data_IF_838524988085
#
_entry.id   IF_838524988085
#
_cell.length_a   1.000
_cell.length_b   1.000
_cell.length_c   1.000
_cell.angle_alpha   90.00
_cell.angle_beta   90.00
_cell.angle_gamma   90.00
#
_symmetry.space_group_name_H-M   'P 1'
#
loop_
_entity.id
_entity.type
_entity.pdbx_description
1 polymer ?
#
# COMPACT_ATOMS: atom_id res chain seq x y z
N UNK A 1 17.47 49.91 1.13
CA UNK A 1 18.87 49.03 1.97
C UNK A 1 18.74 48.60 2.95
N UNK A 2 18.60 47.62 2.87
CA UNK A 2 18.49 46.15 4.34
C UNK A 2 19.88 47.21 5.02
N UNK A 3 19.74 47.09 6.70
CA UNK A 3 20.68 47.97 7.73
C UNK A 3 22.21 47.98 7.20
N UNK A 4 22.80 46.95 6.64
CA UNK A 4 23.87 46.29 6.40
C UNK A 4 24.47 47.09 5.14
N UNK A 5 23.84 47.63 4.35
CA UNK A 5 24.14 48.56 2.91
C UNK A 5 24.01 47.32 1.88
N UNK A 6 23.68 45.97 2.03
CA UNK A 6 23.79 44.88 0.91
C UNK A 6 22.55 44.82 0.13
N UNK A 7 22.22 44.39 -1.11
CA UNK A 7 21.82 44.19 -1.87
C UNK A 7 20.58 43.68 -1.03
N UNK A 8 19.31 43.41 -2.16
CA UNK A 8 17.96 42.04 -1.76
C UNK A 8 18.39 40.75 -1.61
N UNK A 9 18.92 40.62 -2.63
CA UNK A 9 19.24 38.86 -2.85
C UNK A 9 20.42 38.54 -1.95
N UNK A 10 21.64 38.95 -1.88
CA UNK A 10 22.39 38.63 -1.00
C UNK A 10 21.63 38.77 0.80
N UNK A 11 21.14 39.56 1.06
CA UNK A 11 20.80 39.38 2.38
C UNK A 11 19.39 38.49 2.22
N UNK A 12 18.90 37.77 1.32
CA UNK A 12 18.13 36.33 1.71
C UNK A 12 18.96 35.42 1.40
N UNK A 13 19.52 35.54 0.48
CA UNK A 13 20.59 34.27 0.49
C UNK A 13 21.69 34.05 1.86
N UNK A 14 21.76 35.40 2.74
CA UNK A 14 22.35 34.87 4.10
C UNK A 14 21.61 34.47 4.81
N UNK A 15 20.43 35.40 4.69
CA UNK A 15 19.09 34.69 6.10
C UNK A 15 19.11 33.20 5.61
N UNK A 16 18.93 32.51 4.41
CA UNK A 16 18.72 31.14 4.01
C UNK A 16 20.20 30.15 4.55
N UNK A 17 21.02 30.78 4.42
CA UNK A 17 22.49 30.31 4.66
C UNK A 17 22.21 30.06 6.83
N UNK A 18 21.82 31.11 7.20
CA UNK A 18 21.30 30.73 8.54
C UNK A 18 20.81 29.84 9.02
N UNK A 19 19.13 30.18 8.57
CA UNK A 19 18.23 29.16 8.93
C UNK A 19 18.52 27.73 8.46
N UNK A 20 19.00 27.59 6.77
CA UNK A 20 19.74 25.77 6.43
C UNK A 20 20.44 25.14 7.50
N UNK A 21 21.53 25.84 7.97
CA UNK A 21 22.30 25.56 9.05
C UNK A 21 21.53 25.02 10.41
N UNK A 22 20.49 25.93 10.49
CA UNK A 22 19.57 25.24 12.23
C UNK A 22 19.03 24.71 12.15
N UNK A 23 18.39 24.72 11.14
CA UNK A 23 18.32 23.04 10.28
C UNK A 23 18.57 22.06 10.33
N UNK A 24 19.57 22.15 9.72
CA UNK A 24 20.05 20.99 9.35
C UNK A 24 21.06 20.45 10.38
N UNK A 25 21.63 21.71 11.34
CA UNK A 25 22.02 20.71 13.08
C UNK A 25 20.89 20.16 14.07
N UNK A 26 19.39 20.13 13.54
CA UNK A 26 18.61 19.43 14.24
C UNK A 26 18.74 18.02 14.19
N UNK A 27 18.39 17.32 15.41
CA UNK A 27 18.43 15.51 15.44
C UNK A 27 17.01 15.10 14.47
N UNK A 28 15.81 16.30 14.37
CA UNK A 28 14.50 15.42 14.27
C UNK A 28 14.48 15.41 12.41
N UNK A 29 14.51 14.19 11.76
CA UNK A 29 14.26 14.22 10.47
C UNK A 29 13.33 14.80 9.56
N UNK A 30 12.34 15.23 10.20
CA UNK A 30 11.09 15.96 9.42
C UNK A 30 11.95 17.13 9.64
N UNK A 31 12.65 18.03 10.62
CA UNK A 31 13.12 19.27 10.50
C UNK A 31 14.17 19.23 9.81
N UNK A 32 15.21 18.29 9.26
CA UNK A 32 16.51 18.25 8.43
C UNK A 32 15.45 18.20 6.90
N UNK A 33 14.60 17.69 7.06
CA UNK A 33 13.86 17.52 5.48
C UNK A 33 13.47 18.98 4.92
N UNK A 34 12.84 19.86 6.29
CA UNK A 34 12.62 21.47 5.68
C UNK A 34 13.83 21.79 4.99
N UNK A 35 15.05 22.18 5.14
CA UNK A 35 16.01 22.52 4.75
C UNK A 35 15.86 22.80 3.45
N UNK A 36 15.32 22.10 2.28
CA UNK A 36 15.48 21.74 1.26
C UNK A 36 14.14 23.26 0.62
N UNK A 37 13.46 23.21 1.23
CA UNK A 37 12.06 24.06 1.66
C UNK A 37 12.59 25.35 1.52
N UNK A 38 13.28 25.49 2.51
CA UNK A 38 13.90 26.90 2.59
C UNK A 38 15.00 27.35 1.51
N UNK A 39 15.54 26.23 1.15
CA UNK A 39 16.42 26.74 0.05
C UNK A 39 15.50 26.93 -1.42
N UNK A 40 14.35 26.45 -1.52
CA UNK A 40 13.70 26.56 -2.42
C UNK A 40 12.73 27.40 -2.68
N UNK A 41 12.68 27.98 -1.03
CA UNK A 41 11.88 29.72 -1.22
C UNK A 41 12.56 30.83 -1.58
N UNK A 42 13.60 30.44 -1.02
CA UNK A 42 14.79 31.75 -0.91
C UNK A 42 15.46 31.54 -2.29
N UNK A 43 16.07 30.50 -3.01
CA UNK A 43 16.31 30.43 -4.61
C UNK A 43 15.05 31.52 -5.09
N UNK A 44 13.51 31.30 -5.06
CA UNK A 44 12.47 31.88 -5.72
C UNK A 44 12.44 33.22 -5.55
N UNK A 45 12.72 33.95 -4.15
CA UNK A 45 12.69 34.95 -3.66
C UNK A 45 13.85 35.62 -4.47
N UNK A 46 15.19 35.47 -4.62
CA UNK A 46 16.27 35.46 -5.14
C UNK A 46 15.88 36.19 -6.86
N UNK A 47 15.52 35.42 -7.61
CA UNK A 47 15.01 34.86 -8.60
C UNK A 47 14.14 35.94 -9.13
N UNK A 48 12.78 36.84 -8.61
CA UNK A 48 11.65 37.32 -8.08
C UNK A 48 12.88 38.77 -7.92
N UNK A 49 13.44 38.89 -6.74
CA UNK A 49 14.49 40.19 -7.09
C UNK A 49 15.23 40.79 -8.40
N UNK A 50 15.54 39.96 -8.72
CA UNK A 50 17.07 39.59 -9.47
C UNK A 50 16.27 39.79 -11.18
N UNK A 51 14.54 39.97 -10.85
CA UNK A 51 14.06 40.46 -12.37
C UNK A 51 13.93 38.66 -13.11
N UNK A 52 15.07 38.00 -12.79
CA UNK A 52 14.50 36.64 -13.94
C UNK A 52 13.17 36.48 -13.52
N UNK A 53 12.76 35.80 -15.19
CA UNK A 53 11.76 35.37 -15.22
C UNK A 53 11.72 34.09 -14.77
N UNK A 54 10.31 33.61 -14.28
CA UNK A 54 10.06 32.14 -13.39
C UNK A 54 9.27 31.44 -14.42
N UNK A 55 10.49 31.07 -15.80
CA UNK A 55 9.85 30.28 -16.85
C UNK A 55 9.59 29.01 -16.04
N UNK A 56 8.40 28.25 -16.03
CA UNK A 56 7.95 26.98 -15.86
C UNK A 56 8.81 26.43 -17.21
N UNK A 57 8.26 24.91 -16.39
CA UNK A 57 8.96 23.81 -17.63
C UNK A 57 8.14 24.05 -18.46
N UNK A 58 7.88 25.31 -19.72
CA UNK A 58 7.19 24.96 -20.32
C UNK A 58 7.24 23.92 -21.40
N UNK A 59 6.94 22.73 -21.93
CA UNK A 59 6.88 22.13 -23.21
C UNK A 59 6.14 22.51 -23.89
N UNK A 60 6.23 23.08 -25.22
CA UNK A 60 5.42 22.97 -26.38
C UNK A 60 5.05 21.02 -26.68
N UNK A 61 5.50 20.31 -26.53
CA UNK A 61 5.77 18.67 -27.22
C UNK A 61 5.87 18.16 -26.05
N UNK A 62 5.66 16.73 -26.10
CA UNK A 62 5.82 15.58 -24.96
C UNK A 62 7.21 15.41 -24.76
N UNK A 63 7.36 15.38 -23.46
CA UNK A 63 9.01 15.51 -23.25
C UNK A 63 9.14 14.48 -21.81
N UNK A 64 10.64 14.19 -21.81
CA UNK A 64 10.90 13.27 -20.80
C UNK A 64 11.73 14.29 -19.71
N UNK A 65 11.34 14.33 -18.57
CA UNK A 65 12.19 15.65 -17.80
C UNK A 65 13.32 15.05 -17.02
N UNK A 66 14.87 15.83 -17.43
CA UNK A 66 15.51 15.28 -16.76
C UNK A 66 16.11 16.34 -16.08
N UNK A 67 16.42 16.34 -14.94
CA UNK A 67 16.89 17.20 -13.64
C UNK A 67 17.92 16.50 -12.65
N UNK A 68 18.35 16.96 -12.26
CA UNK A 68 19.40 17.08 -10.45
C UNK A 68 18.57 16.47 -9.64
N UNK A 69 17.39 17.59 -9.27
CA UNK A 69 16.96 17.05 -8.18
C UNK A 69 15.26 18.47 -8.23
N UNK A 70 14.28 17.76 -8.61
CA UNK A 70 13.06 18.39 -8.42
C UNK A 70 12.24 18.79 -7.34
N UNK A 71 11.37 20.30 -7.33
CA UNK A 71 11.32 20.89 -6.03
C UNK A 71 9.94 21.23 -5.94
N UNK A 72 8.66 20.89 -5.19
CA UNK A 72 7.57 20.76 -5.16
C UNK A 72 6.93 22.30 -5.63
N UNK A 73 7.54 23.14 -6.20
CA UNK A 73 7.21 24.18 -6.42
C UNK A 73 7.21 24.26 -8.27
N UNK A 74 8.02 23.32 -8.35
CA UNK A 74 8.57 23.28 -9.99
C UNK A 74 7.51 22.49 -10.71
N UNK A 75 7.45 21.18 -9.61
CA UNK A 75 6.49 19.95 -10.47
C UNK A 75 4.64 20.33 -10.51
N UNK A 76 4.48 21.44 -9.69
CA UNK A 76 3.03 22.16 -9.70
C UNK A 76 2.66 22.97 -10.60
N UNK A 77 3.61 23.39 -11.70
CA UNK A 77 4.07 24.44 -12.60
C UNK A 77 3.69 23.47 -13.93
N UNK A 78 4.48 22.13 -14.17
CA UNK A 78 4.55 21.21 -15.09
C UNK A 78 2.78 21.63 -15.83
N UNK A 79 2.88 21.48 -16.85
CA UNK A 79 1.81 20.78 -17.84
C UNK A 79 2.26 19.16 -17.69
N UNK A 80 1.28 18.65 -17.06
CA UNK A 80 1.24 17.00 -16.84
C UNK A 80 0.49 16.46 -17.83
N UNK A 81 -0.22 16.82 -19.25
CA UNK A 81 -0.42 16.10 -20.19
C UNK A 81 0.96 15.96 -21.11
N UNK A 82 1.75 16.67 -20.93
CA UNK A 82 2.99 16.75 -22.02
C UNK A 82 4.08 16.62 -21.39
N UNK A 83 4.39 15.93 -19.86
CA UNK A 83 5.43 14.59 -19.65
C UNK A 83 4.89 13.39 -20.05
N UNK A 84 6.37 12.77 -20.17
CA UNK A 84 6.10 11.08 -20.13
C UNK A 84 6.79 10.40 -19.39
N UNK A 85 7.71 11.13 -18.44
CA UNK A 85 8.55 10.27 -17.42
C UNK A 85 9.83 11.36 -16.92
N UNK A 86 10.04 10.82 -15.77
CA UNK A 86 10.77 11.58 -15.07
C UNK A 86 12.06 11.00 -14.27
N UNK A 87 13.23 11.88 -14.63
CA UNK A 87 14.32 11.25 -14.15
C UNK A 87 15.54 11.95 -13.65
N UNK A 88 15.46 11.85 -12.43
CA UNK A 88 16.27 12.40 -11.67
C UNK A 88 18.01 12.11 -11.08
N UNK A 89 18.86 13.14 -11.19
CA UNK A 89 20.44 12.58 -10.68
C UNK A 89 20.25 11.92 -9.10
N UNK A 90 19.51 12.99 -8.30
CA UNK A 90 19.50 13.00 -6.91
C UNK A 90 18.12 12.42 -6.51
N UNK A 91 17.90 12.33 -5.32
CA UNK A 91 16.38 11.91 -4.69
C UNK A 91 16.12 10.41 -4.72
N UNK A 92 15.27 10.06 -3.34
CA UNK A 92 14.66 8.85 -3.02
C UNK A 92 13.22 8.69 -3.48
N UNK A 93 13.14 7.53 -3.56
CA UNK A 93 11.64 6.60 -4.10
C UNK A 93 10.50 7.40 -3.30
N UNK A 94 10.88 7.85 -1.87
CA UNK A 94 9.79 8.77 -1.05
C UNK A 94 9.90 10.03 -1.66
N UNK A 95 10.56 10.55 -2.60
CA UNK A 95 10.72 12.36 -3.00
C UNK A 95 9.63 12.70 -3.35
N UNK A 96 9.00 14.47 -3.34
CA UNK A 96 8.12 14.47 -3.97
C UNK A 96 7.82 13.80 -5.29
N UNK A 97 9.04 13.88 -6.15
CA UNK A 97 8.71 13.64 -7.37
C UNK A 97 8.43 12.54 -7.64
N UNK A 98 8.77 11.12 -7.21
CA UNK A 98 8.18 10.08 -7.15
C UNK A 98 6.64 9.63 -6.84
N UNK A 99 6.29 10.51 -6.04
CA UNK A 99 5.10 10.54 -5.35
C UNK A 99 4.26 11.12 -6.79
N UNK A 100 4.63 12.41 -7.31
CA UNK A 100 3.93 12.67 -8.06
C UNK A 100 3.96 12.13 -9.58
N UNK A 101 4.68 11.13 -9.92
CA UNK A 101 4.95 10.60 -11.15
C UNK A 101 4.31 9.18 -10.68
N UNK A 102 3.48 8.94 -9.44
CA UNK A 102 2.96 7.36 -9.13
C UNK A 102 1.50 8.29 -9.32
N UNK A 103 1.22 9.83 -8.56
CA UNK A 103 -0.81 9.97 -8.92
C UNK A 103 -0.54 10.20 -10.16
N UNK A 104 0.11 10.42 -11.27
CA UNK A 104 -0.02 11.15 -12.46
C UNK A 104 0.69 9.35 -13.15
N UNK A 105 0.35 7.90 -13.08
CA UNK A 105 1.22 7.38 -13.84
C UNK A 105 1.18 7.30 -14.52
N UNK A 106 2.71 7.92 -14.30
CA UNK A 106 3.89 8.03 -15.12
C UNK A 106 5.37 7.14 -14.26
N UNK A 107 5.99 6.95 -15.56
CA UNK A 107 7.62 5.98 -15.26
C UNK A 107 8.51 7.38 -14.89
N UNK A 108 8.95 6.71 -13.98
CA UNK A 108 9.81 7.59 -12.96
C UNK A 108 11.10 7.05 -12.55
N UNK A 109 12.23 7.08 -12.74
CA UNK A 109 14.09 7.19 -12.47
C UNK A 109 14.19 8.23 -11.54
N UNK A 110 14.88 7.84 -10.53
CA UNK A 110 15.21 8.43 -9.38
C UNK A 110 16.80 7.77 -8.57
N UNK A 111 17.49 8.83 -8.75
CA UNK A 111 18.79 8.43 -8.05
C UNK A 111 19.80 7.75 -9.40
N UNK A 112 19.37 8.46 -10.36
CA UNK A 112 20.06 7.01 -11.54
C UNK A 112 21.72 7.91 -11.46
N UNK A 113 21.94 8.65 -10.91
CA UNK A 113 23.38 9.07 -10.85
C UNK A 113 23.96 10.05 -12.39
N UNK A 114 22.71 10.17 -13.17
CA UNK A 114 22.85 10.82 -14.40
C UNK A 114 23.43 12.71 -14.29
N UNK A 115 24.20 12.78 -15.13
CA UNK A 115 24.62 14.43 -14.85
C UNK A 115 23.50 15.46 -15.76
N UNK A 116 22.49 15.67 -14.85
CA UNK A 116 21.41 15.99 -15.38
C UNK A 116 21.84 17.85 -16.07
N UNK A 117 22.27 18.13 -17.66
CA UNK A 117 22.31 19.09 -18.30
C UNK A 117 22.48 19.64 -19.22
N UNK A 118 22.24 20.94 -20.15
CA UNK A 118 21.86 21.22 -21.14
C UNK A 118 22.18 19.70 -22.74
N UNK A 119 23.51 18.91 -22.68
CA UNK A 119 23.94 18.00 -22.56
C UNK A 119 22.74 17.01 -23.55
N UNK A 120 21.68 17.04 -22.68
CA UNK A 120 20.41 16.14 -22.94
C UNK A 120 19.55 17.04 -23.49
N UNK A 121 19.51 17.93 -23.44
CA UNK A 121 18.58 18.96 -24.15
C UNK A 121 18.02 18.71 -25.54
N UNK A 122 16.74 17.87 -26.08
CA UNK A 122 16.53 17.51 -27.39
C UNK A 122 17.29 16.57 -27.74
N UNK A 123 17.34 15.88 -27.06
CA UNK A 123 17.81 14.11 -27.70
C UNK A 123 16.59 13.28 -27.32
N UNK A 124 16.09 12.24 -27.83
CA UNK A 124 15.31 11.17 -27.73
C UNK A 124 16.13 10.29 -26.29
N UNK A 125 15.28 10.48 -25.41
CA UNK A 125 15.45 9.22 -24.07
C UNK A 125 14.53 8.29 -24.53
N UNK A 126 14.69 6.98 -23.71
CA UNK A 126 13.98 6.09 -23.66
C UNK A 126 13.87 5.68 -21.74
N UNK A 127 12.99 5.84 -21.34
CA UNK A 127 13.02 5.49 -19.73
C UNK A 127 12.01 3.99 -19.44
N UNK A 128 13.16 3.21 -18.92
CA UNK A 128 12.56 1.95 -18.68
C UNK A 128 12.09 1.61 -17.47
N UNK A 129 11.02 2.01 -16.58
CA UNK A 129 10.84 2.12 -15.52
C UNK A 129 10.77 0.19 -14.66
N UNK A 130 10.94 -0.75 -15.60
CA UNK A 130 10.82 -1.99 -15.56
C UNK A 130 12.64 -2.36 -15.04
N UNK A 131 13.45 -2.11 -15.40
CA UNK A 131 14.98 -2.49 -16.11
C UNK A 131 15.38 -1.27 -14.90
N UNK A 132 15.21 0.01 -14.78
CA UNK A 132 15.94 1.09 -13.60
C UNK A 132 16.28 1.63 -14.78
N UNK A 133 16.20 1.94 -15.98
CA UNK A 133 17.33 2.19 -17.42
C UNK A 133 16.97 3.17 -17.73
N UNK A 134 17.56 4.41 -18.19
CA UNK A 134 17.36 5.59 -18.94
C UNK A 134 18.53 5.40 -20.07
N UNK A 135 17.96 5.41 -21.08
CA UNK A 135 18.91 5.48 -22.37
C UNK A 135 18.71 6.68 -23.05
N UNK A 136 19.67 7.29 -23.61
CA UNK A 136 20.06 8.71 -24.24
C UNK A 136 20.55 8.25 -25.49
N UNK A 137 20.07 8.36 -26.65
CA UNK A 137 20.02 8.66 -28.17
C UNK A 137 20.18 7.14 -28.64
N UNK A 138 19.44 6.06 -27.85
CA UNK A 138 19.64 4.88 -28.13
C UNK A 138 19.60 4.35 -30.37
N UNK A 139 20.23 3.69 -30.11
CA UNK A 139 20.39 3.13 -31.93
C UNK A 139 18.93 3.16 -32.22
N UNK A 140 18.83 3.24 -33.64
CA UNK A 140 17.71 3.18 -34.00
C UNK A 140 17.00 1.74 -33.93
N UNK A 141 17.62 0.44 -33.60
CA UNK A 141 17.31 -0.44 -33.76
C UNK A 141 16.71 -1.09 -32.42
N UNK A 142 17.42 -0.36 -31.67
CA UNK A 142 16.36 -0.21 -30.08
C UNK A 142 16.04 0.62 -29.58
N UNK A 143 15.68 1.34 -30.51
CA UNK A 143 14.52 3.01 -30.23
C UNK A 143 13.01 2.00 -30.40
N UNK A 144 13.21 1.31 -31.89
CA UNK A 144 12.21 0.47 -32.44
C UNK A 144 11.77 -0.48 -31.48
N UNK A 145 12.74 -1.14 -30.91
CA UNK A 145 12.56 -2.62 -30.00
C UNK A 145 11.79 -1.89 -28.73
N UNK A 146 12.20 -0.81 -28.15
CA UNK A 146 11.40 -0.22 -27.15
C UNK A 146 10.10 0.74 -27.24
N UNK A 147 9.82 1.26 -28.39
CA UNK A 147 8.57 1.36 -29.11
C UNK A 147 7.63 0.13 -29.15
N UNK A 148 8.00 -1.12 -29.55
CA UNK A 148 7.05 -2.28 -30.08
C UNK A 148 6.86 -2.73 -28.52
N UNK A 149 7.49 -2.39 -27.32
CA UNK A 149 7.81 -3.15 -26.27
C UNK A 149 7.04 -2.12 -25.42
N UNK A 150 6.46 -0.95 -25.58
CA UNK A 150 5.51 -0.19 -25.54
C UNK A 150 4.15 -0.11 -25.45
N UNK A 151 4.28 0.04 -26.91
CA UNK A 151 3.04 -0.27 -27.75
C UNK A 151 2.15 -1.82 -27.43
N UNK A 152 3.13 -2.59 -27.15
CA UNK A 152 2.65 -4.21 -26.73
C UNK A 152 2.23 -3.70 -25.13
N UNK A 153 2.58 -3.31 -24.36
CA UNK A 153 2.27 -2.84 -23.28
C UNK A 153 0.99 -2.26 -23.19
N UNK A 154 0.56 -0.84 -24.01
CA UNK A 154 -0.34 -0.56 -23.89
C UNK A 154 -1.11 -1.24 -24.28
N UNK A 155 -1.24 -1.83 -25.34
CA UNK A 155 -2.37 -2.82 -26.28
C UNK A 155 -2.98 -3.69 -25.07
N UNK A 156 -1.98 -4.11 -24.14
CA UNK A 156 -2.47 -5.30 -22.94
C UNK A 156 -2.70 -4.63 -21.84
N UNK A 157 -2.54 -3.26 -21.49
CA UNK A 157 -3.58 -2.34 -20.88
C UNK A 157 -5.22 -2.66 -21.29
N UNK A 158 -5.17 -2.25 -22.23
CA UNK A 158 -6.28 -1.98 -23.19
C UNK A 158 -7.32 -3.53 -23.08
N UNK A 159 -6.69 -4.10 -23.57
CA UNK A 159 -6.85 -5.58 -23.26
C UNK A 159 -7.49 -5.72 -21.71
N UNK A 160 -6.99 -5.78 -20.76
CA UNK A 160 -7.43 -6.02 -19.65
C UNK A 160 -8.51 -4.96 -19.45
N UNK A 161 -8.89 -3.56 -19.67
CA UNK A 161 -10.06 -2.69 -19.20
C UNK A 161 -11.14 -3.63 -19.94
N UNK A 162 -10.89 -4.27 -21.14
CA UNK A 162 -12.39 -4.95 -21.36
C UNK A 162 -12.77 -6.50 -20.54
N UNK A 163 -11.90 -6.71 -19.67
CA UNK A 163 -12.19 -7.97 -18.51
C UNK A 163 -12.66 -7.09 -17.59
N UNK A 164 -13.83 -5.41 -17.32
CA UNK A 164 -14.09 -5.16 -16.78
C UNK A 164 -16.04 -5.43 -16.62
N UNK A 165 -16.54 -6.06 -15.91
CA UNK A 165 -17.75 -6.77 -15.88
C UNK A 165 -17.64 -8.17 -16.34
N UNK A 166 -16.90 -8.32 -16.62
CA UNK A 166 -16.74 -9.85 -16.72
C UNK A 166 -16.37 -11.24 -15.32
N UNK A 167 -17.00 -12.18 -15.67
CA UNK A 167 -16.81 -12.88 -14.67
C UNK A 167 -15.28 -13.86 -13.86
N UNK A 168 -15.22 -13.93 -13.62
CA UNK A 168 -13.70 -14.49 -12.83
C UNK A 168 -13.94 -16.19 -12.53
N UNK A 169 -13.54 -16.92 -13.91
CA UNK A 169 -14.39 -18.40 -14.32
C UNK A 169 -13.20 -18.44 -15.12
N UNK A 170 -12.47 -19.43 -14.94
CA UNK A 170 -11.97 -20.56 -15.64
C UNK A 170 -12.70 -21.20 -16.99
N UNK A 171 -12.09 -21.33 -17.98
CA UNK A 171 -12.51 -22.23 -19.45
C UNK A 171 -13.27 -23.47 -18.47
N UNK A 172 -12.52 -24.14 -17.45
CA UNK A 172 -13.08 -25.60 -16.64
C UNK A 172 -14.55 -24.98 -15.84
N UNK A 173 -14.56 -24.12 -15.88
CA UNK A 173 -15.81 -23.65 -14.66
C UNK A 173 -15.08 -23.45 -13.33
N UNK A 174 -14.06 -23.59 -13.42
CA UNK A 174 -13.99 -23.26 -11.53
C UNK A 174 -13.36 -21.64 -11.65
N UNK A 175 -13.86 -21.41 -10.60
CA UNK A 175 -14.37 -20.02 -10.04
C UNK A 175 -13.47 -19.72 -9.01
N UNK A 176 -12.95 -18.10 -8.55
CA UNK A 176 -12.46 -17.79 -7.44
C UNK A 176 -12.89 -16.29 -7.74
N UNK A 177 -13.30 -16.07 -6.24
CA UNK A 177 -13.41 -14.03 -6.01
C UNK A 177 -12.06 -13.58 -5.90
N UNK A 178 -12.29 -12.01 -6.84
CA UNK A 178 -11.28 -11.28 -7.06
C UNK A 178 -11.26 -10.35 -6.31
N UNK A 179 -10.90 -9.59 -4.94
CA UNK A 179 -10.78 -8.84 -4.93
C UNK A 179 -9.38 -7.65 -4.35
N UNK A 180 -9.98 -6.82 -3.71
CA UNK A 180 -8.65 -5.93 -3.05
C UNK A 180 -8.64 -5.41 -1.95
N UNK A 181 -7.25 -4.82 -2.53
CA UNK A 181 -6.20 -4.62 -0.75
C UNK A 181 -6.42 -3.07 -0.50
N UNK A 182 -6.91 -2.73 0.53
CA UNK A 182 -7.37 -1.17 0.85
C UNK A 182 -6.25 -0.65 2.13
N UNK A 183 -5.42 0.20 1.92
CA UNK A 183 -5.02 1.03 3.27
C UNK A 183 -5.49 2.04 3.38
N UNK A 184 -6.25 2.71 2.69
CA UNK A 184 -7.37 4.17 2.92
C UNK A 184 -8.76 4.51 2.62
N UNK A 185 -9.28 5.21 2.58
CA UNK A 185 -10.92 5.03 2.34
C UNK A 185 -11.06 5.79 0.85
N UNK A 186 -9.89 6.72 0.26
CA UNK A 186 -9.63 6.93 -1.36
C UNK A 186 -9.20 5.59 -2.19
N UNK A 187 -8.69 4.31 -1.62
CA UNK A 187 -8.15 3.68 -2.29
C UNK A 187 -9.25 2.57 -2.23
N UNK A 188 -10.87 3.36 -1.89
CA UNK A 188 -12.33 2.20 -2.27
C UNK A 188 -12.72 2.85 -3.49
N UNK A 189 -12.27 3.90 -3.90
CA UNK A 189 -12.23 4.51 -5.19
C UNK A 189 -11.54 3.61 -6.98
N UNK A 190 -10.27 3.44 -6.02
CA UNK A 190 -9.19 2.51 -7.16
C UNK A 190 -9.99 0.97 -7.69
N UNK A 191 -10.32 1.00 -6.14
CA UNK A 191 -10.97 -0.59 -6.03
C UNK A 191 -12.02 -0.98 -6.97
N UNK A 192 -12.80 0.05 -6.76
CA UNK A 192 -14.40 0.13 -7.94
C UNK A 192 -13.88 -0.06 -9.32
N UNK A 193 -13.14 1.14 -9.62
CA UNK A 193 -12.66 1.52 -11.21
C UNK A 193 -11.63 0.43 -11.62
N UNK A 194 -11.37 -0.67 -10.97
CA UNK A 194 -10.53 -1.61 -11.42
C UNK A 194 -11.71 -2.85 -11.09
N UNK A 195 -12.49 -2.72 -11.04
CA UNK A 195 -13.64 -3.85 -11.31
C UNK A 195 -13.38 -5.12 -10.28
N UNK A 196 -13.06 -4.49 -9.07
CA UNK A 196 -12.61 -5.89 -7.49
C UNK A 196 -14.05 -6.01 -7.01
N UNK A 197 -14.35 -7.52 -6.86
CA UNK A 197 -15.47 -8.00 -5.96
C UNK A 197 -15.85 -7.72 -4.88
N UNK A 198 -14.64 -7.47 -4.28
CA UNK A 198 -15.36 -6.65 -3.04
C UNK A 198 -13.79 -6.36 -2.24
N UNK A 199 -13.37 -5.68 -1.42
CA UNK A 199 -12.61 -5.47 -0.34
C UNK A 199 -12.11 -6.72 0.65
N UNK A 200 -10.98 -7.61 0.24
CA UNK A 200 -10.64 -9.00 0.70
C UNK A 200 -9.33 -8.37 2.14
N UNK A 201 -9.00 -7.40 2.36
CA UNK A 201 -8.24 -6.67 3.35
C UNK A 201 -8.02 -5.49 2.99
N UNK A 202 -9.32 -5.02 3.97
CA UNK A 202 -8.77 -3.49 4.60
C UNK A 202 -8.13 -3.24 6.01
N UNK A 203 -6.79 -2.44 5.50
CA UNK A 203 -5.60 -2.72 6.28
C UNK A 203 -6.02 -1.42 7.70
N UNK A 204 -6.31 -1.18 8.81
CA UNK A 204 -6.84 0.10 9.74
C UNK A 204 -5.86 0.23 10.42
N UNK A 205 -4.61 0.05 10.04
CA UNK A 205 -3.45 0.72 10.45
C UNK A 205 -3.12 2.45 10.28
N UNK A 206 -3.33 2.59 9.23
CA UNK A 206 -3.76 4.32 9.06
C UNK A 206 -4.55 4.90 9.51
N UNK A 207 -5.55 4.75 10.54
CA UNK A 207 -6.34 5.49 11.76
C UNK A 207 -5.46 5.71 12.35
N UNK A 208 -4.43 5.32 13.12
CA UNK A 208 -3.18 4.94 13.92
C UNK A 208 -2.16 5.29 13.67
N UNK A 209 -1.67 5.77 12.50
CA UNK A 209 -0.24 6.01 11.93
C UNK A 209 -0.45 7.52 11.77
N UNK A 210 0.72 7.99 11.67
CA UNK A 210 1.16 9.79 11.55
C UNK A 210 0.01 10.54 13.15
N UNK A 211 -0.09 9.91 14.15
CA UNK A 211 -1.10 11.00 15.16
C UNK A 211 -0.64 11.24 16.48
N UNK A 212 -0.92 12.12 17.13
CA UNK A 212 -0.07 12.13 18.19
C UNK A 212 -1.30 11.21 19.72
N UNK A 213 -2.44 10.39 19.34
CA UNK A 213 -3.15 9.89 20.08
C UNK A 213 -4.08 9.01 19.19
N UNK A 214 -4.70 8.06 20.30
CA UNK A 214 -5.51 6.98 19.85
C UNK A 214 -6.73 7.54 18.60
N UNK A 215 -7.33 6.80 17.88
CA UNK A 215 -8.34 7.23 16.87
C UNK A 215 -9.66 7.10 17.98
N UNK A 216 -10.70 7.76 18.08
CA UNK A 216 -12.05 7.58 18.62
C UNK A 216 -12.83 7.06 17.81
N UNK A 217 -13.75 6.56 18.98
CA UNK A 217 -14.50 5.57 17.87
C UNK A 217 -15.56 6.04 16.73
N UNK A 218 -15.60 7.03 17.02
CA UNK A 218 -16.54 8.03 15.95
C UNK A 218 -15.79 8.14 14.47
N UNK A 219 -14.30 8.65 14.72
CA UNK A 219 -13.16 8.56 13.60
C UNK A 219 -13.47 7.56 12.60
N UNK A 220 -12.90 6.15 13.59
CA UNK A 220 -13.07 4.75 13.20
C UNK A 220 -14.35 4.69 12.36
N UNK A 221 -15.45 4.68 12.98
CA UNK A 221 -16.73 4.41 12.84
C UNK A 221 -16.98 5.40 11.37
N UNK A 222 -16.80 6.28 11.01
CA UNK A 222 -16.66 7.58 9.95
C UNK A 222 -16.15 7.16 9.08
N UNK A 223 -14.93 6.29 9.26
CA UNK A 223 -14.15 5.68 7.86
C UNK A 223 -14.61 4.80 7.65
N UNK A 224 -15.02 3.72 8.29
CA UNK A 224 -15.57 2.02 7.64
C UNK A 224 -17.08 2.64 7.55
N UNK A 225 -17.43 3.35 7.82
CA UNK A 225 -18.92 3.70 7.05
C UNK A 225 -18.50 3.96 5.85
N UNK A 226 -17.78 5.18 5.63
CA UNK A 226 -17.67 5.52 4.30
C UNK A 226 -17.18 4.61 3.02
N UNK A 227 -16.34 3.91 3.45
CA UNK A 227 -15.73 2.62 2.98
C UNK A 227 -16.94 1.84 2.30
N UNK A 228 -17.68 1.09 3.25
CA UNK A 228 -18.84 0.08 2.77
C UNK A 228 -19.74 1.08 2.41
N UNK A 229 -20.27 2.40 2.96
CA UNK A 229 -21.46 2.83 1.72
C UNK A 229 -21.08 2.95 0.78
N UNK A 230 -19.58 3.05 0.27
CA UNK A 230 -18.77 2.92 -1.52
C UNK A 230 -19.01 2.11 -2.08
N UNK A 231 -19.07 0.85 -1.43
CA UNK A 231 -18.71 -0.75 -1.64
C UNK A 231 -20.22 -1.45 -1.41
N UNK A 232 -21.14 -0.83 -1.21
CA UNK A 232 -22.53 -1.28 -1.34
C UNK A 232 -22.77 -2.76 -0.72
N UNK A 233 -23.05 -3.33 -1.93
CA UNK A 233 -23.71 -4.64 -1.20
C UNK A 233 -22.00 -5.50 -1.64
N UNK A 234 -21.19 -5.24 -1.89
CA UNK A 234 -19.67 -6.02 -1.87
C UNK A 234 -19.34 -5.90 -0.72
N UNK A 235 -18.77 -7.49 -0.13
CA UNK A 235 -18.07 -7.40 0.92
C UNK A 235 -16.90 -6.86 1.56
N UNK A 236 -16.57 -6.38 2.51
CA UNK A 236 -15.67 -5.32 2.97
C UNK A 236 -15.04 -6.33 4.13
N UNK A 237 -14.08 -6.34 4.15
CA UNK A 237 -12.98 -7.48 5.25
C UNK A 237 -12.24 -6.38 5.94
N UNK A 238 -12.40 -5.96 6.81
CA UNK A 238 -11.98 -5.13 7.99
C UNK A 238 -11.18 -5.97 8.59
N UNK A 239 -9.91 -5.41 8.86
CA UNK A 239 -8.74 -6.58 9.84
C UNK A 239 -8.59 -5.48 10.55
N UNK A 240 -8.74 -5.82 12.34
CA UNK A 240 -8.59 -5.04 13.08
C UNK A 240 -7.05 -4.73 13.55
N UNK A 241 -6.56 -3.85 14.51
CA UNK A 241 -5.02 -3.41 14.24
C UNK A 241 -4.31 -4.22 14.41
N UNK A 242 -3.26 -3.80 13.46
CA UNK A 242 -1.68 -4.69 13.20
C UNK A 242 -0.74 -3.75 13.43
N UNK A 243 -0.27 -3.49 14.27
CA UNK A 243 0.97 -2.43 14.94
C UNK A 243 1.64 -3.33 15.81
N UNK A 244 3.08 -2.72 15.50
CA UNK A 244 4.03 -3.29 16.79
C UNK A 244 5.24 -3.89 15.80
N UNK A 245 5.36 -4.28 14.82
CA UNK A 245 6.81 -4.67 14.27
C UNK A 245 7.44 -3.54 13.57
N UNK A 246 7.32 -3.30 12.40
CA UNK A 246 7.89 -2.40 11.99
C UNK A 246 7.44 -0.99 11.95
N UNK A 247 5.67 -0.78 12.28
CA UNK A 247 5.24 0.55 12.72
C UNK A 247 5.75 1.01 13.89
N UNK A 248 6.21 2.23 14.31
CA UNK A 248 6.36 3.04 15.49
C UNK A 248 5.27 3.86 15.43
N UNK A 249 4.83 4.05 16.77
CA UNK A 249 3.49 4.88 17.31
C UNK A 249 4.01 5.19 18.71
N UNK A 250 4.20 6.38 18.59
CA UNK A 250 4.60 6.83 20.02
C UNK A 250 4.28 7.08 21.19
N UNK A 251 2.84 6.99 21.06
CA UNK A 251 1.98 7.35 21.45
C UNK A 251 0.85 5.98 22.37
N UNK A 252 1.90 4.70 21.60
CA UNK A 252 1.24 3.72 22.31
C UNK A 252 1.89 3.07 23.68
N UNK A 253 3.20 3.48 24.05
CA UNK A 253 4.09 3.66 24.83
C UNK A 253 4.55 2.45 24.69
N UNK A 254 5.04 1.74 23.44
CA UNK A 254 5.41 -0.34 23.84
C UNK A 254 7.20 0.53 23.82
N UNK A 255 7.37 -0.71 24.59
CA UNK A 255 8.85 -0.75 24.84
C UNK A 255 9.52 -1.31 23.62
N UNK A 256 10.31 -1.44 23.51
CA UNK A 256 11.56 -1.80 22.36
C UNK A 256 12.07 -3.15 22.68
N UNK A 257 11.71 -4.24 21.97
CA UNK A 257 11.72 -5.66 21.87
C UNK A 257 12.93 -5.69 20.91
N UNK A 258 13.73 -6.65 20.63
CA UNK A 258 14.88 -7.48 20.00
C UNK A 258 14.69 -7.83 18.96
N UNK A 259 13.19 -8.57 19.17
CA UNK A 259 13.06 -9.04 17.98
C UNK A 259 11.48 -8.25 17.95
N UNK A 260 10.79 -7.06 17.48
CA UNK A 260 9.53 -6.71 17.17
C UNK A 260 8.56 -7.48 16.15
N UNK A 261 9.03 -7.92 15.16
CA UNK A 261 8.82 -8.91 14.16
C UNK A 261 8.04 -10.37 14.91
N UNK A 262 8.49 -11.02 16.48
CA UNK A 262 7.92 -11.85 17.36
C UNK A 262 7.31 -11.61 17.98
N UNK A 263 7.18 -10.37 18.57
CA UNK A 263 7.03 -9.75 19.65
C UNK A 263 5.13 -9.07 20.05
N UNK A 264 5.44 -7.84 21.03
CA UNK A 264 4.18 -7.84 21.33
C UNK A 264 3.66 -6.91 20.35
N UNK A 265 2.93 -7.41 19.20
CA UNK A 265 2.28 -6.96 18.18
C UNK A 265 0.43 -7.10 18.21
N UNK A 266 0.02 -6.67 16.97
CA UNK A 266 -1.47 -6.91 16.22
C UNK A 266 -2.59 -7.04 17.47
N UNK A 267 -3.15 -8.17 17.82
CA UNK A 267 -4.03 -8.90 17.63
C UNK A 267 -3.13 -9.02 20.20
N UNK A 268 -2.19 -9.25 20.17
CA UNK A 268 -1.36 -9.74 21.44
C UNK A 268 -2.14 -7.94 22.21
N UNK A 269 -1.44 -7.22 21.43
CA UNK A 269 -1.64 -5.19 21.76
C UNK A 269 -3.59 -5.59 22.52
N UNK A 270 -4.02 -6.18 21.31
CA UNK A 270 -5.64 -5.99 21.18
C UNK A 270 -6.47 -6.78 22.84
N UNK A 271 -5.79 -7.75 23.15
CA UNK A 271 -6.15 -8.99 24.17
C UNK A 271 -5.41 -8.48 25.50
N UNK A 272 -4.37 -7.90 25.19
CA UNK A 272 -3.66 -7.00 26.14
C UNK A 272 -3.98 -5.55 26.93
N UNK A 273 -4.94 -4.87 25.70
CA UNK A 273 -5.03 -3.44 25.66
C UNK A 273 -6.70 -3.54 25.24
N UNK A 274 -7.57 -4.31 26.16
CA UNK A 274 -9.04 -4.30 25.31
C UNK A 274 -9.69 -3.27 24.79
N UNK A 275 -9.39 -2.24 25.97
CA UNK A 275 -10.04 -0.63 25.53
C UNK A 275 -10.11 0.26 24.26
N UNK A 276 -8.81 -0.73 23.56
CA UNK A 276 -8.18 -0.20 22.35
C UNK A 276 -8.91 -0.53 20.89
N UNK A 277 -9.19 -2.24 21.58
CA UNK A 277 -9.76 -2.82 20.39
C UNK A 277 -11.78 -3.72 20.65
N UNK A 278 -11.97 -3.02 21.74
CA UNK A 278 -13.42 -2.65 22.28
C UNK A 278 -13.76 -1.10 21.03
N UNK A 279 -13.10 -0.16 21.44
CA UNK A 279 -13.38 1.02 20.79
C UNK A 279 -13.30 0.86 18.87
N UNK A 280 -12.58 -0.29 18.31
CA UNK A 280 -12.26 -0.84 17.04
C UNK A 280 -13.53 -1.31 16.72
N UNK A 281 -13.98 -2.46 17.47
CA UNK A 281 -14.95 -3.16 17.65
C UNK A 281 -16.29 -2.74 17.83
N UNK A 282 -16.66 -1.71 18.18
CA UNK A 282 -18.00 -1.08 18.43
C UNK A 282 -18.10 -0.14 16.98
N UNK A 283 -17.03 0.57 16.92
CA UNK A 283 -16.88 1.30 15.56
C UNK A 283 -17.23 0.58 14.20
N UNK A 284 -16.63 -0.72 13.93
CA UNK A 284 -17.25 -1.81 13.05
C UNK A 284 -18.43 -1.88 12.95
N UNK A 285 -19.03 -2.61 14.42
CA UNK A 285 -20.56 -3.18 14.27
C UNK A 285 -21.37 -2.06 13.90
N UNK A 286 -21.04 -0.88 14.92
CA UNK A 286 -21.93 0.77 14.38
C UNK A 286 -21.97 0.93 12.83
N UNK A 287 -20.83 1.01 11.84
CA UNK A 287 -20.85 0.72 10.12
C UNK A 287 -21.52 -0.34 9.76
N UNK A 288 -21.78 -1.48 9.99
CA UNK A 288 -22.15 -2.19 9.78
C UNK A 288 -23.50 -2.23 8.76
N UNK A 289 -24.48 -1.70 9.60
CA UNK A 289 -25.57 -1.24 9.02
C UNK A 289 -25.41 -0.81 7.44
N UNK A 290 -24.38 -0.25 7.03
CA UNK A 290 -23.95 0.51 5.88
C UNK A 290 -23.91 0.00 4.92
N UNK A 291 -23.32 -1.20 5.43
CA UNK A 291 -22.86 -2.07 4.10
C UNK A 291 -22.40 -3.61 4.70
N UNK A 292 -21.62 -4.45 3.24
CA UNK A 292 -21.51 -5.85 3.91
C UNK A 292 -20.25 -5.73 4.33
N UNK A 293 -20.04 -5.64 6.15
CA UNK A 293 -18.97 -5.98 6.68
C UNK A 293 -18.37 -7.53 6.81
N UNK A 294 -16.76 -7.42 7.07
CA UNK A 294 -16.45 -8.79 7.35
C UNK A 294 -15.15 -8.08 8.42
N UNK A 295 -15.40 -8.76 9.85
CA UNK A 295 -13.92 -8.52 10.32
C UNK A 295 -13.12 -9.96 10.36
N UNK A 296 -11.73 -9.59 10.35
CA UNK A 296 -10.78 -10.16 10.78
C UNK A 296 -9.34 -9.91 11.42
N UNK A 297 -8.83 -10.99 12.11
CA UNK A 297 -7.83 -10.91 13.16
C UNK A 297 -6.70 -11.07 13.10
N UNK A 298 -6.06 -10.33 13.19
CA UNK A 298 -3.97 -11.32 12.45
C UNK A 298 -3.59 -11.86 13.98
N UNK A 299 -2.45 -12.11 13.68
CA UNK A 299 -1.58 -12.94 14.12
C UNK A 299 -1.88 -13.64 14.91
N UNK A 300 -3.08 -14.38 14.53
CA UNK A 300 -3.92 -15.71 15.32
C UNK A 300 -2.18 -17.08 15.98
N UNK A 301 -2.63 -17.32 16.61
CA UNK A 301 -1.44 -18.94 17.50
C UNK A 301 -2.55 -19.64 18.13
N UNK A 302 -3.50 -19.56 18.42
CA UNK A 302 -4.26 -20.34 19.54
C UNK A 302 -5.65 -20.20 19.07
N UNK A 303 -6.48 -21.98 19.53
CA UNK A 303 -8.12 -21.32 19.99
C UNK A 303 -8.19 -20.69 20.91
N UNK A 304 -7.69 -20.38 22.12
CA UNK A 304 -8.02 -20.03 23.57
C UNK A 304 -8.13 -18.14 23.18
N UNK A 305 -7.14 -17.19 21.97
CA UNK A 305 -7.33 -16.49 21.38
C UNK A 305 -8.88 -16.23 20.93
N UNK A 306 -8.69 -16.85 19.92
CA UNK A 306 -10.28 -16.91 19.03
C UNK A 306 -11.11 -16.93 20.18
N UNK A 307 -11.38 -17.54 21.50
CA UNK A 307 -12.50 -17.55 22.47
C UNK A 307 -12.58 -16.27 22.92
N UNK A 308 -11.30 -15.90 23.53
CA UNK A 308 -11.42 -14.95 23.85
C UNK A 308 -11.71 -13.13 22.94
N UNK A 309 -11.47 -13.56 21.56
CA UNK A 309 -11.91 -12.54 20.84
C UNK A 309 -13.49 -12.36 21.05
N UNK A 310 -14.46 -14.39 20.86
CA UNK A 310 -15.30 -14.24 20.41
C UNK A 310 -16.40 -13.54 22.15
N UNK A 311 -15.82 -13.53 23.39
CA UNK A 311 -16.26 -12.94 24.45
C UNK A 311 -16.13 -11.85 24.19
N UNK A 312 -14.99 -11.04 23.62
CA UNK A 312 -15.01 -9.21 23.77
C UNK A 312 -16.20 -9.32 22.89
N UNK A 313 -16.27 -9.75 21.66
CA UNK A 313 -17.18 -9.52 20.36
C UNK A 313 -18.75 -9.42 21.70
N UNK A 314 -18.71 -10.89 21.83
CA UNK A 314 -20.41 -10.78 22.54
C UNK A 314 -20.77 -9.94 23.74
N UNK A 315 -19.41 -8.83 24.48
CA UNK A 315 -20.35 -7.89 25.38
C UNK A 315 -20.08 -6.72 24.59
N UNK A 316 -19.18 -6.26 23.63
CA UNK A 316 -19.67 -4.86 22.76
C UNK A 316 -20.96 -4.98 21.83
N UNK A 317 -21.23 -6.16 21.23
CA UNK A 317 -22.73 -6.18 20.74
C UNK A 317 -23.93 -5.98 21.79
N UNK A 318 -23.39 -6.71 22.88
CA UNK A 318 -24.61 -6.39 24.26
C UNK A 318 -24.86 -4.63 24.36
N UNK A 319 -23.13 -4.26 24.64
CA UNK A 319 -23.42 -2.65 24.73
C UNK A 319 -23.94 -2.06 23.92
N UNK A 320 -23.69 -2.53 22.44
CA UNK A 320 -24.20 -1.01 21.62
C UNK A 320 -25.60 -1.63 21.63
N UNK A 321 -26.21 -3.02 21.90
CA UNK A 321 -27.46 -2.55 21.46
C UNK A 321 -28.19 -2.49 22.99
N UNK A 322 -27.77 -1.79 24.11
CA UNK A 322 -28.40 -1.28 24.97
C UNK A 322 -28.25 0.31 24.99
N UNK A 323 -26.94 0.58 24.59
CA UNK A 323 -27.18 2.18 23.81
C UNK A 323 -27.98 2.03 22.72
N UNK A 324 -28.21 1.47 21.94
CA UNK A 324 -29.54 2.02 21.03
C UNK A 324 -28.95 1.79 19.63
N UNK A 325 -28.04 1.31 19.48
CA UNK A 325 -27.43 1.63 18.36
C UNK A 325 -27.55 -0.14 17.70
N UNK A 326 -28.44 0.73 15.86
CA UNK A 326 -28.24 -0.89 15.25
C UNK A 326 -26.82 -1.25 15.04
N UNK A 327 -27.50 -2.71 14.44
CA UNK A 327 -25.87 -3.36 14.29
C UNK A 327 -26.42 -5.15 13.76
N UNK A 328 -25.42 -4.68 12.20
CA UNK A 328 -26.41 -6.66 11.64
C UNK A 328 -25.04 -7.55 12.13
N UNK A 329 -25.32 -8.27 11.99
CA UNK A 329 -24.78 -10.05 12.39
C UNK A 329 -23.57 -9.74 10.46
N UNK A 330 -21.61 -9.90 11.00
CA UNK A 330 -20.38 -9.64 10.74
C UNK A 330 -20.63 -11.60 10.69
N UNK A 331 -19.50 -11.56 9.80
CA UNK A 331 -18.74 -12.46 9.62
C UNK A 331 -17.52 -12.15 9.97
N UNK A 332 -16.93 -13.55 11.39
CA UNK A 332 -15.69 -12.97 11.93
C UNK A 332 -14.84 -13.80 11.32
N UNK A 333 -13.59 -13.45 10.96
CA UNK A 333 -12.74 -14.78 10.33
C UNK A 333 -11.00 -14.55 10.76
N UNK A 334 -10.67 -14.87 10.73
CA UNK A 334 -8.47 -14.74 11.00
C UNK A 334 -7.71 -15.00 9.83
N UNK A 335 -6.58 -14.28 10.56
CA UNK A 335 -5.62 -14.40 9.19
C UNK A 335 -4.59 -15.64 9.46
N UNK A 336 -4.43 -16.14 8.53
CA UNK A 336 -3.81 -17.35 9.29
C UNK A 336 -2.22 -17.35 7.99
N UNK A 337 -1.64 -16.51 9.07
CA UNK A 337 -0.18 -15.99 8.42
C UNK A 337 0.86 -16.01 9.52
N UNK A 338 0.58 -17.59 10.39
CA UNK A 338 1.98 -17.93 11.75
C UNK A 338 1.56 -19.44 11.36
N UNK A 339 2.75 -20.01 11.28
CA UNK A 339 2.77 -21.41 10.98
C UNK A 339 2.05 -22.37 12.01
N UNK A 340 1.78 -21.93 13.18
CA UNK A 340 1.49 -22.32 14.53
C UNK A 340 -0.36 -22.53 13.28
N UNK A 341 -0.68 -21.08 12.98
CA UNK A 341 -2.38 -21.29 12.66
C UNK A 341 -2.61 -22.09 11.86
N UNK A 342 -1.72 -22.37 10.40
CA UNK A 342 -1.39 -22.89 9.45
C UNK A 342 -2.27 -24.59 10.05
N UNK A 343 -0.94 -24.96 10.56
CA UNK A 343 -0.70 -26.50 11.70
C UNK A 343 -2.19 -27.13 12.12
N UNK A 344 -2.82 -26.02 12.98
CA UNK A 344 -3.71 -25.80 13.75
C UNK A 344 -5.61 -25.63 12.90
N UNK A 345 -5.28 -25.27 11.60
CA UNK A 345 -6.02 -24.72 11.17
C UNK A 345 -7.60 -25.37 11.08
N UNK A 346 -7.47 -26.86 11.56
CA UNK A 346 -8.79 -27.96 11.63
C UNK A 346 -9.19 -27.70 12.75
N UNK A 347 -8.69 -26.88 13.50
CA UNK A 347 -9.43 -26.50 14.91
C UNK A 347 -9.86 -24.91 15.03
N UNK A 348 -8.86 -24.27 14.08
CA UNK A 348 -9.46 -22.90 14.37
C UNK A 348 -10.95 -22.53 13.38
N UNK A 349 -10.77 -23.44 12.18
CA UNK A 349 -12.01 -23.58 11.23
C UNK A 349 -13.74 -23.70 11.87
N UNK A 350 -13.68 -24.29 13.07
CA UNK A 350 -14.90 -24.91 13.91
C UNK A 350 -15.13 -23.39 14.92
N UNK A 351 -14.08 -22.51 14.66
CA UNK A 351 -14.53 -21.00 15.25
C UNK A 351 -14.47 -20.24 14.85
N UNK A 352 -14.75 -19.87 13.50
CA UNK A 352 -14.29 -19.00 11.88
C UNK A 352 -14.88 -19.00 11.09
N UNK A 353 -16.02 -17.99 10.37
CA UNK A 353 -16.42 -18.01 9.45
C UNK A 353 -15.50 -18.14 8.14
N UNK A 354 -14.58 -17.54 8.19
CA UNK A 354 -13.63 -17.83 7.14
C UNK A 354 -12.12 -17.57 7.74
N UNK A 355 -11.02 -17.68 6.67
CA UNK A 355 -9.68 -18.12 6.82
C UNK A 355 -9.26 -16.50 5.72
N UNK A 356 -8.36 -15.72 6.11
CA UNK A 356 -7.80 -15.58 5.00
C UNK A 356 -6.19 -15.59 5.04
N UNK A 357 -5.54 -15.87 3.82
CA UNK A 357 -3.79 -16.60 4.41
C UNK A 357 -2.75 -14.99 3.96
N UNK A 358 -2.45 -14.75 4.96
CA UNK A 358 -1.12 -13.63 5.50
C UNK A 358 -0.23 -13.89 4.98
N UNK A 359 0.11 -14.24 3.08
CA UNK A 359 1.53 -14.67 2.80
C UNK A 359 2.74 -14.40 3.12
N UNK A 360 3.12 -13.11 3.25
CA UNK A 360 4.25 -12.05 3.80
C UNK A 360 4.58 -12.73 4.95
N UNK A 361 3.68 -12.82 6.26
CA UNK A 361 4.22 -12.90 7.37
C UNK A 361 4.32 -14.58 7.79
N UNK A 362 3.36 -15.20 6.81
CA UNK A 362 3.38 -16.84 6.48
C UNK A 362 4.59 -16.79 6.41
N UNK A 363 5.78 -16.21 5.38
CA UNK A 363 6.51 -16.91 4.59
C UNK A 363 7.60 -16.27 5.45
N UNK A 364 7.95 -15.01 6.30
CA UNK A 364 8.81 -14.80 7.27
C UNK A 364 9.04 -15.79 8.22
N UNK A 365 7.65 -16.04 8.87
CA UNK A 365 7.88 -16.99 10.22
C UNK A 365 7.89 -18.70 9.91
N UNK A 366 7.76 -19.36 8.79
CA UNK A 366 7.98 -20.37 8.08
C UNK A 366 8.90 -20.81 7.50
N UNK A 367 9.55 -20.06 7.20
CA UNK A 367 11.29 -19.51 6.11
C UNK A 367 12.36 -19.29 7.52
N UNK A 368 11.90 -18.64 8.46
CA UNK A 368 12.60 -17.49 9.33
C UNK A 368 13.49 -16.28 9.06
N UNK A 369 12.99 -15.93 8.10
CA UNK A 369 13.73 -14.89 7.18
C UNK A 369 12.70 -13.81 7.77
N UNK A 370 13.42 -12.54 8.06
CA UNK A 370 13.17 -10.95 8.00
C UNK A 370 13.11 -10.49 6.17
N UNK A 371 11.92 -10.29 6.36
CA UNK A 371 11.70 -9.75 4.73
C UNK A 371 11.97 -8.20 4.86
N UNK A 372 12.22 -7.61 6.03
CA UNK A 372 13.02 -5.97 5.52
C UNK A 372 14.81 -6.47 5.37
N UNK A 373 14.74 -7.48 5.30
CA UNK A 373 16.47 -7.58 5.34
C UNK A 373 16.96 -7.78 4.50
N UNK A 374 17.36 -6.77 3.34
CA UNK A 374 17.99 -6.92 1.56
C UNK A 374 18.91 -8.05 2.04
N UNK A 375 19.97 -8.56 2.94
CA UNK A 375 20.54 -9.46 3.09
C UNK A 375 19.79 -11.21 2.66
N UNK A 376 18.77 -11.25 3.15
CA UNK A 376 18.05 -12.65 2.90
C UNK A 376 16.93 -12.70 1.99
N UNK A 377 17.12 -11.30 1.03
CA UNK A 377 16.11 -11.46 -0.52
C UNK A 377 16.03 -12.85 -0.96
N UNK A 378 17.25 -13.51 -1.36
CA UNK A 378 17.61 -14.64 -1.92
C UNK A 378 17.07 -15.69 -1.42
N UNK A 379 16.79 -15.45 -0.04
CA UNK A 379 16.11 -16.80 0.85
C UNK A 379 15.19 -16.78 1.07
N UNK A 380 14.18 -15.31 0.63
CA UNK A 380 13.01 -15.39 1.30
C UNK A 380 12.13 -15.98 -0.52
N UNK A 381 12.50 -16.97 -0.49
CA UNK A 381 11.64 -18.05 -1.73
C UNK A 381 9.62 -17.89 -1.41
N UNK A 382 8.99 -17.28 -1.61
CA UNK A 382 7.67 -16.74 -1.27
C UNK A 382 6.90 -18.50 -2.15
N UNK A 383 7.60 -18.76 -3.33
CA UNK A 383 7.05 -20.06 -3.83
C UNK A 383 7.49 -21.81 -3.78
N UNK A 384 8.28 -21.23 -2.14
CA UNK A 384 8.86 -22.31 -1.36
C UNK A 384 7.95 -23.94 -0.83
N UNK A 385 8.21 -25.25 -0.96
CA UNK A 385 7.10 -26.15 -1.01
C UNK A 385 6.69 -26.15 0.28
N UNK A 386 7.13 -25.74 1.64
CA UNK A 386 6.37 -25.46 3.10
C UNK A 386 5.36 -24.56 3.07
N UNK A 387 5.46 -23.04 2.03
CA UNK A 387 4.57 -22.25 2.29
C UNK A 387 3.09 -23.10 1.15
N UNK A 388 3.67 -23.36 0.02
CA UNK A 388 2.42 -23.89 -0.66
C UNK A 388 1.50 -25.33 -0.17
N UNK A 389 2.48 -26.10 0.75
CA UNK A 389 1.84 -26.64 1.44
C UNK A 389 0.88 -26.45 2.57
N UNK A 390 1.46 -25.40 3.28
CA UNK A 390 0.70 -24.77 4.81
C UNK A 390 -0.90 -24.03 3.89
N UNK A 391 -0.24 -23.37 3.06
CA UNK A 391 -1.78 -22.83 2.07
C UNK A 391 -2.70 -23.85 1.71
N UNK A 392 -2.37 -25.08 1.05
CA UNK A 392 -3.60 -25.94 0.34
C UNK A 392 -3.81 -26.76 1.64
N UNK A 393 -3.25 -27.14 3.12
CA UNK A 393 -3.63 -27.68 4.00
C UNK A 393 -4.40 -26.49 4.85
N UNK A 394 -4.39 -25.38 4.87
CA UNK A 394 -5.57 -24.45 5.60
C UNK A 394 -6.39 -24.10 4.37
N UNK A 395 -6.64 -24.47 2.70
CA UNK A 395 -7.64 -24.36 2.16
C UNK A 395 -8.62 -25.69 2.61
N UNK A 396 -8.52 -26.57 2.30
CA UNK A 396 -8.70 -27.93 2.74
C UNK A 396 -9.52 -27.78 4.00
N UNK A 397 -8.83 -28.01 5.47
CA UNK A 397 -9.12 -27.76 6.16
C UNK A 397 -10.14 -26.31 6.58
N UNK A 398 -10.41 -25.07 5.92
CA UNK A 398 -11.55 -24.38 6.30
C UNK A 398 -12.87 -25.02 5.28
N UNK A 399 -12.74 -25.84 3.96
CA UNK A 399 -13.84 -26.50 3.29
C UNK A 399 -14.36 -27.52 4.10
N UNK A 400 -13.79 -28.33 4.91
CA UNK A 400 -13.80 -29.57 5.71
C UNK A 400 -14.70 -29.07 7.02
N UNK A 401 -14.43 -28.01 7.30
CA UNK A 401 -15.10 -27.09 8.21
C UNK A 401 -16.77 -26.42 7.55
N UNK A 402 -16.68 -26.23 6.14
CA UNK A 402 -17.82 -25.86 5.80
C UNK A 402 -17.81 -24.03 5.56
N UNK A 403 -16.02 -23.93 5.86
CA UNK A 403 -15.85 -22.37 5.75
C UNK A 403 -15.32 -22.10 4.28
N UNK A 404 -14.84 -20.86 4.43
CA UNK A 404 -14.21 -20.46 2.91
C UNK A 404 -12.80 -19.88 3.41
N UNK A 405 -11.91 -19.82 2.32
CA UNK A 405 -10.44 -19.76 2.42
C UNK A 405 -10.18 -18.79 1.37
N UNK A 406 -9.81 -17.56 1.94
CA UNK A 406 -9.04 -16.69 0.48
C UNK A 406 -7.43 -16.01 1.04
N UNK A 407 -6.63 -15.49 0.08
CA UNK A 407 -5.74 -15.54 0.39
C UNK A 407 -5.42 -13.83 -0.23
N UNK A 408 -4.71 -13.02 1.25
CA UNK A 408 -4.81 -11.46 1.02
C UNK A 408 -3.25 -11.27 1.01
N UNK A 409 -2.43 -12.11 0.82
CA UNK A 409 -0.62 -11.48 0.92
C UNK A 409 -0.66 -11.48 -0.50
N UNK A 410 0.79 -10.80 -0.91
CA UNK A 410 1.13 -10.84 -2.10
C UNK A 410 1.67 -11.44 -3.33
N UNK A 411 1.24 -12.56 -2.97
CA UNK A 411 1.40 -13.95 -3.69
C UNK A 411 -0.28 -14.54 -4.19
N UNK A 412 -1.13 -13.28 -3.71
CA UNK A 412 -2.39 -13.49 -5.03
C UNK A 412 -2.28 -12.31 -5.69
N UNK A 413 -1.00 -11.69 -6.22
CA UNK A 413 -1.24 -11.39 -7.42
C UNK A 413 -0.19 -11.95 -8.36
N UNK A 414 0.45 -13.13 -7.62
CA UNK A 414 1.09 -13.60 -8.40
C UNK A 414 0.51 -14.74 -9.73
N UNK A 415 0.48 -14.12 -10.72
CA UNK A 415 -0.09 -14.92 -12.42
C UNK A 415 0.58 -16.36 -12.11
N UNK A 416 1.39 -16.52 -11.96
CA UNK A 416 2.24 -18.20 -11.94
C UNK A 416 1.48 -18.87 -10.84
N UNK A 417 1.33 -18.73 -10.02
CA UNK A 417 0.45 -19.51 -8.89
C UNK A 417 -1.13 -19.40 -9.44
N UNK A 418 -1.55 -18.70 -10.03
CA UNK A 418 -2.80 -18.83 -10.31
C UNK A 418 -3.56 -19.60 -10.55
N UNK A 419 -3.42 -20.93 -11.31
CA UNK A 419 -3.74 -22.04 -11.29
C UNK A 419 -3.39 -22.87 -10.08
N UNK A 420 -2.24 -23.14 -9.86
CA UNK A 420 -1.85 -23.67 -8.35
C UNK A 420 -3.09 -23.62 -7.02
N UNK A 421 -3.46 -21.70 -7.44
CA UNK A 421 -4.88 -21.52 -6.18
C UNK A 421 -5.77 -21.68 -6.80
N UNK A 422 -6.23 -21.80 -7.84
CA UNK A 422 -7.54 -22.35 -8.24
C UNK A 422 -7.51 -23.98 -8.26
N UNK A 423 -6.40 -24.58 -8.45
CA UNK A 423 -6.35 -25.89 -8.22
C UNK A 423 -6.75 -26.70 -6.33
N UNK A 424 -6.16 -25.49 -5.49
CA UNK A 424 -5.83 -25.80 -4.44
C UNK A 424 -7.69 -25.72 -3.81
N UNK A 425 -8.34 -24.73 -4.32
CA UNK A 425 -9.52 -24.45 -4.11
C UNK A 425 -9.96 -23.37 -3.59
N UNK A 426 -8.67 -22.34 -3.78
CA UNK A 426 -8.88 -21.35 -3.13
C UNK A 426 -9.88 -20.46 -3.73
N UNK A 427 -10.91 -19.79 -2.54
CA UNK A 427 -11.74 -19.22 -3.10
C UNK A 427 -12.00 -17.61 -3.30
N UNK A 428 -10.93 -17.28 -2.62
CA UNK A 428 -10.80 -15.83 -3.00
C UNK A 428 -9.49 -15.03 -2.77
N UNK A 429 -8.88 -14.41 -4.09
CA UNK A 429 -7.73 -13.65 -3.86
C UNK A 429 -8.03 -12.15 -3.74
N UNK A 430 -7.29 -11.44 -2.69
CA UNK A 430 -7.12 -10.05 -2.62
C UNK A 430 -5.96 -9.24 -2.66
N UNK A 431 -6.18 -8.41 -4.37
CA UNK A 431 -4.41 -8.26 -4.36
C UNK A 431 -4.65 -6.71 -4.53
N UNK A 432 -3.66 -5.63 -4.85
CA UNK A 432 -3.87 -4.15 -4.95
C UNK A 432 -4.88 -4.20 -6.42
N UNK A 433 -5.65 -2.84 -6.30
CA UNK A 433 -6.44 -2.48 -7.35
C UNK A 433 -5.89 -2.56 -8.72
N UNK A 434 -4.41 -2.43 -9.11
CA UNK A 434 -3.49 -2.63 -9.84
C UNK A 434 -3.40 -3.93 -10.72
N UNK A 435 -3.31 -4.64 -9.98
CA UNK A 435 -3.23 -5.96 -10.30
C UNK A 435 -4.71 -7.16 -10.31
N UNK A 436 -6.11 -6.27 -9.96
CA UNK A 436 -6.64 -7.11 -10.24
C UNK A 436 -7.10 -8.05 -11.67
N UNK A 437 -7.29 -7.04 -12.48
CA UNK A 437 -7.21 -7.23 -14.06
C UNK A 437 -6.51 -8.46 -14.42
N UNK A 438 -5.26 -8.10 -13.98
CA UNK A 438 -4.39 -9.01 -14.31
C UNK A 438 -4.60 -10.46 -13.98
N UNK A 439 -4.97 -10.71 -12.45
CA UNK A 439 -5.13 -11.98 -11.98
C UNK A 439 -6.51 -12.49 -12.72
N UNK A 440 -7.60 -11.46 -13.04
CA UNK A 440 -9.07 -12.22 -13.35
C UNK A 440 -8.76 -12.78 -14.85
N UNK A 441 -7.18 -11.85 -15.67
CA UNK A 441 -7.16 -12.53 -16.90
C UNK A 441 -6.39 -13.98 -16.86
N UNK A 442 -5.52 -14.34 -16.08
CA UNK A 442 -4.72 -15.25 -15.55
C UNK A 442 -6.24 -16.52 -15.51
N UNK A 443 -6.69 -15.98 -14.40
CA UNK A 443 -7.73 -16.96 -14.35
C UNK A 443 -8.42 -17.15 -15.67
N UNK A 444 -8.75 -16.28 -16.44
CA UNK A 444 -9.73 -16.84 -17.34
C UNK A 444 -9.28 -17.51 -18.81
N UNK A 445 -7.93 -17.46 -18.75
CA UNK A 445 -7.03 -17.98 -19.52
C UNK A 445 -6.91 -19.37 -19.55
N UNK A 446 -6.92 -19.32 -17.72
CA UNK A 446 -6.72 -21.33 -17.90
C UNK A 446 -8.42 -21.59 -18.43
#
# INVERSE_FOLDING_TARGET
MLEEGFNAEYAVEMAQNQFAELFAAMDDEYMRARVADIKDISRRVIRILAGIPEDGILADEPVIVAADDLTPSETVKMDKNKILAFVTARGSSNSHTAILARSMNLPALVNTGLEAGESLNGKIGVVDGFHGEFLVEPEPELLDQMIHRKNQWVADLEALEQLKGKDNAASDGRRIDIFANIGKVEDAEAALEADAGGIGLFRSEFLYLGRDSFPTEEEQFSSYKAVLEKMGDKKVIIRTLDIGADKKVDYFCLEEEENPALGYRAIRICLDRPEIFITQLRAIFRASVYGRAAIMFPMIVSVNEIRRIKEIVGQVKKALSQEGYPIKEVELGIMIETPAAALISDRLAREVDFFSIGTNDLTQYTLAVDRQNQKLESTCDTHHPAILKLIQMTVENAHRAGIWAGICGELAADTDLTETFLSMGVDELSVSPSSVLKVRKAVRDL
#
